data_IF_805229421935
#
_entry.id   IF_805229421935
#
_cell.length_a   1.000
_cell.length_b   1.000
_cell.length_c   1.000
_cell.angle_alpha   90.00
_cell.angle_beta   90.00
_cell.angle_gamma   90.00
#
_symmetry.space_group_name_H-M   'P 1'
#
loop_
_entity.id
_entity.type
_entity.pdbx_description
1 polymer ?
#
# COMPACT_ATOMS: atom_id res chain seq x y z
N UNK A 1 22.28 -11.33 -6.75
CA UNK A 1 20.85 -10.82 -7.33
C UNK A 1 20.00 -11.89 -8.34
N UNK A 2 19.18 -12.49 -8.30
CA UNK A 2 18.48 -13.58 -8.94
C UNK A 2 17.13 -13.00 -9.47
N UNK A 3 17.30 -13.23 -10.73
CA UNK A 3 15.81 -12.24 -11.59
C UNK A 3 15.53 -13.81 -12.67
N UNK A 4 13.73 -13.71 -12.23
CA UNK A 4 13.10 -14.36 -13.17
C UNK A 4 11.78 -13.62 -13.98
N UNK A 5 11.68 -13.71 -15.28
CA UNK A 5 10.97 -13.68 -16.64
C UNK A 5 9.57 -13.68 -15.91
N UNK A 6 8.83 -13.02 -15.77
CA UNK A 6 7.58 -12.71 -15.71
C UNK A 6 6.70 -11.85 -16.42
N UNK A 7 6.07 -12.20 -17.39
CA UNK A 7 5.40 -11.75 -18.47
C UNK A 7 6.35 -10.47 -19.19
N UNK A 8 6.14 -9.53 -19.27
CA UNK A 8 6.87 -7.97 -19.73
C UNK A 8 8.06 -8.02 -18.56
N UNK A 9 7.94 -8.39 -16.96
CA UNK A 9 8.88 -8.13 -16.55
C UNK A 9 10.32 -9.47 -16.19
N UNK A 10 11.01 -8.09 -15.50
CA UNK A 10 12.30 -9.11 -15.10
C UNK A 10 11.71 -8.88 -13.57
N UNK A 11 11.86 -9.79 -12.78
CA UNK A 11 11.47 -9.71 -11.40
C UNK A 11 12.30 -10.26 -10.37
N UNK A 12 12.71 -9.84 -9.29
CA UNK A 12 14.23 -10.13 -8.26
C UNK A 12 13.56 -11.54 -7.69
N UNK A 13 14.26 -12.58 -7.40
CA UNK A 13 13.66 -13.99 -6.72
C UNK A 13 12.84 -13.60 -5.67
N UNK A 14 13.23 -12.61 -4.96
CA UNK A 14 12.50 -12.44 -3.71
C UNK A 14 12.01 -11.28 -3.81
N UNK A 15 10.96 -10.70 -3.15
CA UNK A 15 10.14 -9.50 -3.07
C UNK A 15 10.12 -8.99 -1.40
N UNK A 16 9.64 -7.73 -1.54
CA UNK A 16 9.53 -6.90 0.14
C UNK A 16 7.83 -6.68 0.40
N UNK A 17 7.51 -7.76 1.50
CA UNK A 17 5.65 -7.46 1.84
C UNK A 17 6.32 -5.94 3.15
N UNK A 18 4.77 -5.32 2.49
CA UNK A 18 4.89 -4.27 3.39
C UNK A 18 3.46 -4.09 4.75
N UNK A 19 3.25 -5.75 5.05
CA UNK A 19 1.94 -5.81 5.40
C UNK A 19 1.84 -5.31 6.84
N UNK A 20 2.88 -5.62 7.88
CA UNK A 20 2.53 -5.81 9.35
C UNK A 20 3.30 -4.73 10.00
N UNK A 21 3.20 -4.34 11.10
CA UNK A 21 3.65 -3.34 12.09
C UNK A 21 3.00 -2.51 13.00
N UNK A 22 3.46 -1.77 13.58
CA UNK A 22 3.15 -0.64 14.89
C UNK A 22 2.59 0.44 13.35
N UNK A 23 1.66 1.19 13.46
CA UNK A 23 1.13 1.96 12.53
C UNK A 23 1.62 3.39 13.54
N UNK A 24 3.40 3.32 13.51
CA UNK A 24 4.44 4.84 14.16
C UNK A 24 5.62 4.95 13.33
N UNK A 25 6.03 6.08 13.72
CA UNK A 25 6.94 6.86 12.66
C UNK A 25 7.66 6.18 13.02
N UNK A 26 8.22 5.11 14.35
CA UNK A 26 9.43 4.73 13.98
C UNK A 26 9.27 3.25 13.46
N UNK A 27 8.49 2.46 12.80
CA UNK A 27 8.27 1.31 11.89
C UNK A 27 8.49 1.80 10.71
N UNK A 28 7.83 3.19 10.40
CA UNK A 28 7.96 3.40 8.95
C UNK A 28 9.67 4.08 8.65
N UNK A 29 10.34 4.52 9.55
CA UNK A 29 11.83 4.53 9.58
C UNK A 29 12.54 3.32 9.10
N UNK A 30 11.76 2.56 9.81
CA UNK A 30 12.46 0.76 9.82
C UNK A 30 12.14 0.40 8.44
N UNK A 31 10.99 0.29 7.84
CA UNK A 31 10.39 0.19 6.77
C UNK A 31 11.31 0.53 5.70
N UNK A 32 11.05 2.53 5.54
CA UNK A 32 11.82 2.78 4.59
C UNK A 32 13.32 2.69 4.53
N UNK A 33 14.14 2.44 5.57
CA UNK A 33 15.20 2.26 5.26
C UNK A 33 15.53 0.58 4.82
N UNK A 34 14.60 -0.31 5.19
CA UNK A 34 14.68 -2.08 4.81
C UNK A 34 14.37 -2.13 3.53
N UNK A 35 13.23 -0.73 3.12
CA UNK A 35 12.86 -1.29 1.63
C UNK A 35 13.86 -0.48 0.89
N UNK A 36 14.18 0.65 0.99
CA UNK A 36 15.45 1.42 0.42
C UNK A 36 16.87 0.18 0.42
N UNK A 37 17.31 -0.43 1.60
CA UNK A 37 18.64 -1.00 1.25
C UNK A 37 18.50 -2.07 0.78
N UNK A 38 17.14 -2.82 0.57
CA UNK A 38 16.74 -4.23 -0.37
C UNK A 38 16.87 -3.51 -1.78
N UNK A 39 16.33 -2.62 -1.97
CA UNK A 39 15.98 -1.85 -3.36
C UNK A 39 18.00 -1.94 -4.21
N UNK A 40 18.69 -1.41 -2.95
CA UNK A 40 19.93 -1.34 -3.70
C UNK A 40 20.58 -2.35 -3.79
N UNK A 41 20.44 -3.66 -2.94
CA UNK A 41 20.51 -4.48 -3.54
C UNK A 41 20.35 -5.71 -4.35
N UNK A 42 19.78 -5.12 -4.75
CA UNK A 42 18.75 -5.26 -6.54
C UNK A 42 17.53 -6.42 -6.04
N UNK A 43 17.04 -6.34 -4.61
CA UNK A 43 15.27 -6.56 -4.95
C UNK A 43 14.67 -5.36 -5.57
N UNK A 44 13.77 -5.74 -6.61
CA UNK A 44 12.60 -5.13 -7.40
C UNK A 44 11.52 -4.69 -7.19
N UNK A 45 10.31 -6.15 -6.42
CA UNK A 45 9.04 -6.04 -6.68
C UNK A 45 8.93 -5.96 -4.89
N UNK A 46 8.44 -4.95 -4.92
CA UNK A 46 7.41 -4.17 -3.76
C UNK A 46 6.25 -4.88 -3.50
N UNK A 47 5.57 -5.70 -2.62
CA UNK A 47 4.17 -5.56 -2.22
C UNK A 47 3.50 -4.83 -0.77
N UNK A 48 2.48 -4.32 -1.24
CA UNK A 48 1.59 -3.33 -0.71
C UNK A 48 0.07 -3.58 -0.25
N UNK A 49 -0.75 -2.73 -0.09
CA UNK A 49 -2.02 -2.54 0.03
C UNK A 49 -2.16 -1.39 0.93
N UNK A 50 -3.77 -0.94 0.35
CA UNK A 50 -4.19 0.18 1.30
C UNK A 50 -4.31 0.12 2.56
N UNK A 51 -4.97 -0.78 3.03
CA UNK A 51 -5.33 -1.46 4.34
C UNK A 51 -3.91 -1.60 5.51
N UNK A 52 -3.07 -1.35 4.60
CA UNK A 52 -1.81 -2.09 5.40
C UNK A 52 -0.86 -0.64 6.30
N UNK A 53 -1.58 -0.88 7.47
CA UNK A 53 -0.65 0.13 8.60
C UNK A 53 -1.54 1.71 8.68
N UNK A 54 -3.03 1.36 8.08
CA UNK A 54 -4.02 2.54 7.73
C UNK A 54 -3.16 3.24 6.66
N UNK A 55 -3.06 2.69 5.59
CA UNK A 55 -2.88 3.34 4.71
C UNK A 55 -1.20 4.02 4.67
N UNK A 56 -0.58 3.62 5.72
CA UNK A 56 0.69 4.24 5.75
C UNK A 56 1.93 3.39 5.15
N UNK A 57 1.82 2.06 4.84
CA UNK A 57 2.30 1.74 4.00
C UNK A 57 2.92 1.67 2.53
N UNK A 58 1.99 1.83 1.87
CA UNK A 58 1.78 2.60 0.68
C UNK A 58 2.58 4.11 0.77
N UNK A 59 2.15 4.85 1.64
CA UNK A 59 2.75 6.57 1.70
C UNK A 59 4.56 6.19 2.17
N UNK A 60 4.63 5.36 2.69
CA UNK A 60 6.58 4.77 3.05
C UNK A 60 6.79 4.57 1.85
N UNK A 61 6.52 3.22 1.23
CA UNK A 61 6.84 3.03 0.00
C UNK A 61 6.70 4.09 -1.21
N UNK A 62 5.90 4.81 -1.75
CA UNK A 62 5.86 6.25 -2.02
C UNK A 62 7.09 6.72 -2.08
N UNK A 63 7.61 7.58 -0.55
CA UNK A 63 8.82 7.80 -0.22
C UNK A 63 9.81 7.41 -0.68
N UNK A 64 10.38 6.21 -0.40
CA UNK A 64 11.22 5.43 -0.94
C UNK A 64 11.48 5.22 -2.52
N UNK A 65 10.00 5.43 -3.13
CA UNK A 65 10.39 4.90 -5.02
C UNK A 65 10.61 6.84 -5.28
N UNK A 66 10.52 7.77 -4.51
CA UNK A 66 10.40 9.09 -5.04
C UNK A 66 12.36 9.04 -4.87
N UNK A 67 13.32 8.63 -3.67
CA UNK A 67 14.43 8.65 -3.68
C UNK A 67 15.39 7.31 -4.30
N UNK A 68 14.82 6.65 -4.76
CA UNK A 68 15.57 5.36 -5.59
C UNK A 68 15.24 5.48 -7.31
N UNK A 69 14.09 5.68 -7.37
CA UNK A 69 13.70 5.62 -8.84
C UNK A 69 12.71 4.86 -8.80
N UNK A 70 11.43 5.15 -9.69
CA UNK A 70 10.52 4.57 -9.36
C UNK A 70 10.61 3.23 -10.61
N UNK A 71 11.25 3.30 -11.37
CA UNK A 71 11.60 2.86 -12.54
C UNK A 71 12.22 1.69 -12.42
N UNK A 72 12.71 1.58 -11.34
CA UNK A 72 14.23 0.54 -10.54
C UNK A 72 13.08 -1.04 -10.13
N UNK A 73 11.50 -0.74 -9.68
CA UNK A 73 11.00 -1.16 -9.16
C UNK A 73 9.29 -1.70 -9.79
N UNK A 74 9.19 -2.83 -9.26
CA UNK A 74 7.79 -2.98 -9.67
C UNK A 74 6.85 -3.21 -8.28
N UNK A 75 5.61 -2.42 -8.20
CA UNK A 75 4.81 -2.51 -7.47
C UNK A 75 3.36 -3.01 -7.54
N UNK A 76 3.36 -3.94 -6.45
CA UNK A 76 1.78 -4.44 -6.49
C UNK A 76 1.64 -4.17 -5.28
N UNK A 77 0.36 -3.47 -5.33
CA UNK A 77 -0.66 -3.21 -4.83
C UNK A 77 -2.49 -3.51 -4.54
N UNK A 78 -2.96 -3.68 -3.70
CA UNK A 78 -3.79 -4.58 -3.38
C UNK A 78 -5.36 -3.14 -2.97
N UNK A 79 -6.14 -3.07 -4.00
CA UNK A 79 -7.53 -2.55 -3.31
C UNK A 79 -8.91 -3.56 -2.94
N UNK A 80 -9.85 -2.89 -2.29
CA UNK A 80 -11.22 -3.73 -2.02
C UNK A 80 -10.84 -3.65 -0.75
N UNK A 81 -9.99 -2.87 0.56
CA UNK A 81 -10.78 -2.87 1.93
C UNK A 81 -10.72 -1.31 2.22
N UNK A 82 -11.29 -1.36 2.70
CA UNK A 82 -11.37 0.38 3.33
C UNK A 82 -10.54 0.79 4.36
N UNK A 83 -9.74 2.03 4.31
CA UNK A 83 -8.74 1.96 4.98
C UNK A 83 -9.30 3.64 4.71
N UNK A 84 -8.53 4.22 6.13
CA UNK A 84 -8.59 5.49 6.54
C UNK A 84 -6.90 6.13 6.84
N UNK A 85 -7.05 7.17 6.59
CA UNK A 85 -6.01 8.09 6.80
C UNK A 85 -5.18 8.04 7.94
N UNK A 86 -4.01 7.78 8.34
CA UNK A 86 -3.41 7.90 9.61
C UNK A 86 -3.46 9.67 10.09
N UNK A 87 -3.73 9.67 11.29
CA UNK A 87 -4.24 10.68 12.06
C UNK A 87 -5.53 11.44 11.69
N UNK A 88 -6.66 10.64 11.55
CA UNK A 88 -7.85 11.36 11.36
C UNK A 88 -8.51 10.52 12.68
N UNK A 89 -8.91 11.92 13.34
CA UNK A 89 -9.49 11.52 14.88
C UNK A 89 -10.65 11.07 14.91
N UNK A 90 -11.51 11.13 13.48
CA UNK A 90 -13.40 10.52 13.41
C UNK A 90 -13.24 10.13 11.82
N UNK A 91 -12.99 8.15 12.04
CA UNK A 91 -12.31 7.71 10.98
C UNK A 91 -14.55 7.64 10.18
N UNK A 92 -15.38 7.64 11.37
CA UNK A 92 -16.82 7.49 10.63
C UNK A 92 -16.86 8.99 10.01
N UNK A 93 -16.56 10.32 10.45
CA UNK A 93 -17.04 11.58 9.87
C UNK A 93 -16.08 11.68 8.50
N UNK A 94 -14.86 11.38 8.69
CA UNK A 94 -13.97 10.77 7.72
C UNK A 94 -14.51 10.34 6.59
N UNK A 95 -14.78 8.72 6.70
CA UNK A 95 -15.40 7.87 5.85
C UNK A 95 -16.66 8.77 5.13
N UNK A 96 -17.83 8.90 5.95
CA UNK A 96 -19.01 9.28 5.74
C UNK A 96 -18.31 10.67 4.59
N UNK A 97 -17.56 11.92 4.78
CA UNK A 97 -17.69 12.96 3.57
C UNK A 97 -16.85 12.54 2.62
N UNK A 98 -15.97 11.60 3.20
CA UNK A 98 -15.11 11.44 1.10
C UNK A 98 -16.00 10.09 0.74
N UNK A 99 -16.46 9.33 1.56
CA UNK A 99 -16.51 8.26 0.65
C UNK A 99 -18.00 8.14 0.02
N UNK A 100 -19.09 8.65 0.98
CA UNK A 100 -20.49 8.17 0.93
C UNK A 100 -20.74 9.69 0.14
N UNK A 101 -20.85 10.50 0.74
CA UNK A 101 -21.42 11.79 0.16
C UNK A 101 -20.82 12.48 -1.00
N UNK A 102 -19.66 11.63 -1.29
CA UNK A 102 -19.06 12.10 -2.53
C UNK A 102 -19.58 11.22 -3.63
N UNK A 103 -20.43 9.89 -3.17
CA UNK A 103 -20.82 8.61 -4.02
C UNK A 103 -19.77 7.86 -4.38
N UNK A 104 -18.77 8.16 -3.91
CA UNK A 104 -17.69 6.84 -4.16
C UNK A 104 -18.16 5.42 -3.42
N UNK A 105 -19.15 5.56 -2.20
CA UNK A 105 -19.28 3.90 -2.36
C UNK A 105 -20.78 4.68 -1.78
N UNK A 106 -21.78 3.46 -1.37
CA UNK A 106 -22.96 2.99 -0.49
C UNK A 106 -23.30 2.32 0.70
N UNK A 107 -23.24 2.24 1.65
CA UNK A 107 -23.56 1.55 2.96
C UNK A 107 -23.39 0.15 2.53
N UNK A 108 -24.64 -0.51 1.35
CA UNK A 108 -24.87 -1.50 1.34
C UNK A 108 -23.91 -2.66 0.67
N UNK A 109 -22.64 -1.33 -0.57
CA UNK A 109 -21.82 -2.15 -1.35
C UNK A 109 -20.61 -2.74 0.04
N UNK A 110 -20.83 -2.62 1.01
CA UNK A 110 -19.80 -2.96 2.44
C UNK A 110 -20.01 -4.51 2.60
N UNK A 111 -19.28 -5.13 2.47
CA UNK A 111 -19.27 -6.63 3.01
C UNK A 111 -19.11 -6.30 4.65
N UNK A 112 -19.70 -7.97 5.25
CA UNK A 112 -19.69 -7.69 6.81
C UNK A 112 -18.49 -8.04 7.47
N UNK A 113 -17.37 -8.02 6.21
CA UNK A 113 -15.83 -7.88 6.34
C UNK A 113 -15.30 -6.65 6.70
N UNK A 114 -15.75 -5.65 5.72
CA UNK A 114 -15.25 -4.09 5.73
C UNK A 114 -14.78 -4.24 4.08
N UNK A 115 -15.30 -5.48 3.19
CA UNK A 115 -14.40 -5.26 2.20
C UNK A 115 -15.47 -4.86 1.00
N UNK A 116 -14.84 -4.16 0.10
CA UNK A 116 -15.56 -3.07 -0.96
C UNK A 116 -15.17 -3.84 -2.64
N UNK A 117 -16.03 -4.31 -3.27
CA UNK A 117 -15.39 -4.62 -4.25
C UNK A 117 -15.82 -4.05 -6.12
N UNK A 118 -16.55 -2.52 -5.83
CA UNK A 118 -16.90 -1.99 -6.73
C UNK A 118 -16.26 -1.10 -7.47
N UNK A 119 -16.79 -0.73 -9.20
CA UNK A 119 -15.77 -0.51 -10.17
C UNK A 119 -15.11 1.30 -9.51
N UNK A 120 -16.15 1.81 -8.93
CA UNK A 120 -15.93 3.18 -8.89
C UNK A 120 -15.10 3.44 -6.96
N UNK A 121 -14.62 2.12 -6.45
CA UNK A 121 -14.08 2.24 -5.01
C UNK A 121 -12.37 1.68 -5.64
N UNK A 122 -12.75 0.77 -6.06
CA UNK A 122 -11.02 0.01 -6.62
C UNK A 122 -10.70 1.20 -7.83
#
# INVERSE_FOLDING_TARGET
>A
MRYKDFREYKLSEIGIGTYIGNPNQETDKNYFETIKLGIEKGINVIDTAINYRNMRSEIVVGKVLKEVGREKTVVSTKGGYLAVPPDINDPSKWFRKELINKGILSPEEITPTGNVITAKYI
#
